data_IF_048648620435
#
_entry.id   IF_048648620435
#
_cell.length_a   1.000
_cell.length_b   1.000
_cell.length_c   1.000
_cell.angle_alpha   90.00
_cell.angle_beta   90.00
_cell.angle_gamma   90.00
#
_symmetry.space_group_name_H-M   'P 1'
#
loop_
_entity.id
_entity.type
_entity.pdbx_description
1 polymer ?
#
# COMPACT_ATOMS: atom_id res chain seq x y z
N UNK A 1 -15.12 1.26 10.12
CA UNK A 1 -14.79 0.53 9.11
C UNK A 1 -14.68 -0.79 9.05
N UNK A 2 -15.45 -2.03 8.43
CA UNK A 2 -14.92 -3.41 8.63
C UNK A 2 -13.98 -4.12 8.14
N UNK A 3 -13.01 -5.22 8.27
CA UNK A 3 -12.13 -5.57 7.85
C UNK A 3 -11.95 -5.37 6.76
N UNK A 4 -13.39 -5.94 5.69
CA UNK A 4 -13.12 -5.98 4.38
C UNK A 4 -12.97 -4.75 3.66
N UNK A 5 -13.17 -3.64 3.88
CA UNK A 5 -13.37 -2.49 3.57
C UNK A 5 -11.63 -1.97 3.88
N UNK A 6 -11.04 -2.02 5.30
CA UNK A 6 -10.01 -2.15 5.62
C UNK A 6 -8.77 -2.65 4.11
N UNK A 7 -9.18 -3.92 4.04
CA UNK A 7 -8.27 -4.90 2.99
C UNK A 7 -8.40 -4.26 1.85
N UNK A 8 -9.89 -3.71 1.32
CA UNK A 8 -9.77 -3.37 0.41
C UNK A 8 -9.08 -1.99 -0.31
N UNK A 9 -9.30 -1.19 0.65
CA UNK A 9 -8.49 0.09 0.92
C UNK A 9 -6.73 0.22 0.70
N UNK A 10 -6.39 -1.31 1.59
CA UNK A 10 -5.11 -1.53 1.57
C UNK A 10 -4.53 -2.05 0.58
N UNK A 11 -5.43 -2.96 -0.68
CA UNK A 11 -5.22 -3.87 -1.98
C UNK A 11 -4.90 -2.24 -2.87
N UNK A 12 -6.21 -1.08 -2.82
CA UNK A 12 -5.62 0.11 -3.58
C UNK A 12 -4.48 0.76 -3.36
N UNK A 13 -4.20 0.85 -2.12
CA UNK A 13 -3.05 1.86 -1.77
C UNK A 13 -1.52 0.76 -1.75
N UNK A 14 -1.52 -0.27 -2.03
CA UNK A 14 -0.73 -1.43 -2.64
C UNK A 14 -0.16 -0.88 -4.26
N UNK A 15 -1.29 -1.08 -4.89
CA UNK A 15 -1.27 -0.74 -6.34
C UNK A 15 -0.53 0.42 -6.66
N UNK A 16 -1.38 1.68 -5.69
CA UNK A 16 -0.29 2.95 -5.62
C UNK A 16 0.81 2.70 -5.08
N UNK A 17 1.46 1.99 -4.27
CA UNK A 17 2.69 1.99 -3.93
C UNK A 17 3.52 1.33 -5.21
N UNK A 18 2.76 0.15 -5.96
CA UNK A 18 3.68 -0.44 -7.03
C UNK A 18 3.49 0.24 -7.93
N UNK A 19 3.09 1.15 -8.71
CA UNK A 19 2.63 2.21 -9.59
C UNK A 19 4.11 3.26 -9.05
N UNK A 20 4.15 3.75 -8.07
CA UNK A 20 5.18 4.62 -7.37
C UNK A 20 6.64 4.51 -7.40
N UNK A 21 6.53 3.32 -6.72
CA UNK A 21 7.96 2.70 -6.87
C UNK A 21 8.58 2.35 -8.38
N UNK A 22 7.84 2.13 -9.05
CA UNK A 22 8.38 1.50 -10.75
C UNK A 22 8.35 3.18 -11.45
N UNK A 23 7.60 4.22 -10.61
CA UNK A 23 8.19 5.59 -11.28
C UNK A 23 9.60 5.77 -10.46
N UNK A 24 9.72 5.67 -9.28
CA UNK A 24 10.95 6.38 -9.01
C UNK A 24 12.09 5.57 -9.12
N UNK A 25 11.75 4.25 -9.89
CA UNK A 25 12.72 3.44 -9.92
C UNK A 25 13.17 3.65 -11.90
N UNK A 26 12.31 4.39 -12.45
CA UNK A 26 12.41 4.87 -13.80
C UNK A 26 14.09 5.39 -14.06
N UNK A 27 14.86 4.71 -15.09
CA UNK A 27 16.50 5.41 -15.18
C UNK A 27 15.88 6.66 -15.46
N UNK A 28 14.86 7.05 -16.57
CA UNK A 28 14.26 8.78 -16.97
C UNK A 28 14.49 9.70 -16.07
N UNK A 29 14.48 9.07 -14.92
CA UNK A 29 13.86 10.21 -13.85
C UNK A 29 15.01 11.04 -13.37
N UNK A 30 14.97 12.04 -13.19
CA UNK A 30 16.09 13.28 -12.39
C UNK A 30 15.76 13.09 -10.94
N UNK A 31 16.68 13.27 -9.83
CA UNK A 31 16.45 13.38 -8.43
C UNK A 31 15.70 14.69 -7.89
N UNK A 32 16.20 15.54 -8.86
CA UNK A 32 14.55 16.83 -8.40
C UNK A 32 13.46 16.37 -8.45
N UNK A 33 13.00 15.69 -9.76
CA UNK A 33 11.86 15.31 -9.71
C UNK A 33 11.42 14.20 -8.99
N UNK A 34 12.34 12.98 -8.53
CA UNK A 34 11.70 12.27 -7.58
C UNK A 34 11.82 12.32 -5.86
N UNK A 35 12.68 14.26 -5.41
CA UNK A 35 12.81 14.95 -4.52
C UNK A 35 10.93 15.65 -4.36
N UNK A 36 10.49 15.70 -5.25
CA UNK A 36 9.23 16.70 -5.49
C UNK A 36 8.02 15.15 -4.84
N UNK A 37 8.25 14.43 -5.56
CA UNK A 37 7.53 13.50 -5.59
C UNK A 37 7.67 12.33 -4.29
N UNK A 38 8.65 12.33 -3.76
CA UNK A 38 8.97 12.07 -2.70
C UNK A 38 8.03 11.86 -1.42
N UNK A 39 7.95 12.91 -0.51
CA UNK A 39 6.59 13.27 0.18
C UNK A 39 5.58 12.38 -0.20
N UNK A 40 4.85 12.12 -1.37
CA UNK A 40 4.08 11.26 -1.53
C UNK A 40 3.96 9.66 -1.43
N UNK A 41 5.57 9.25 -1.86
CA UNK A 41 5.45 8.17 -1.52
C UNK A 41 5.89 7.61 -0.22
N UNK A 42 6.22 8.77 0.66
CA UNK A 42 5.98 8.41 1.76
C UNK A 42 5.08 8.16 2.74
N UNK A 43 3.96 9.43 2.31
CA UNK A 43 2.71 9.06 2.71
C UNK A 43 1.50 7.79 1.98
N UNK A 44 2.10 7.21 1.15
CA UNK A 44 2.08 6.11 0.65
C UNK A 44 2.25 5.00 1.40
N UNK A 45 3.35 4.51 2.32
CA UNK A 45 3.95 3.76 2.78
C UNK A 45 3.40 4.01 4.51
N UNK A 46 3.32 5.23 4.94
CA UNK A 46 2.60 5.68 6.16
C UNK A 46 0.72 5.31 5.84
N UNK A 47 0.45 5.11 4.78
CA UNK A 47 -1.37 4.83 4.93
C UNK A 47 -0.55 3.23 4.58
N UNK A 48 0.16 2.28 4.24
CA UNK A 48 0.09 0.95 4.14
C UNK A 48 0.32 0.54 5.70
N UNK A 49 1.19 1.33 6.29
CA UNK A 49 1.56 0.80 7.73
C UNK A 49 0.06 0.96 8.73
N UNK A 50 -0.92 2.24 8.62
CA UNK A 50 -1.96 2.60 8.60
C UNK A 50 -2.35 1.74 8.80
N UNK A 51 -3.09 1.00 7.54
CA UNK A 51 -4.25 0.01 7.45
C UNK A 51 -3.53 -1.18 8.42
N UNK A 52 -2.49 -1.97 8.04
CA UNK A 52 -2.18 -3.27 9.25
C UNK A 52 -2.15 -2.60 10.50
N UNK A 53 -1.87 -1.30 11.19
CA UNK A 53 -2.38 -1.54 12.04
C UNK A 53 -3.79 -1.41 12.52
N UNK A 54 -4.82 -0.90 11.46
CA UNK A 54 -5.90 -1.50 11.61
C UNK A 54 -6.47 -2.54 12.06
N UNK A 55 -5.98 -3.41 10.69
CA UNK A 55 -6.21 -4.92 10.93
C UNK A 55 -6.11 -5.65 12.18
N UNK A 56 -4.55 -5.82 13.00
CA UNK A 56 -4.04 -5.75 13.70
C UNK A 56 -5.02 -5.72 14.84
N UNK A 57 -5.32 -4.06 15.31
CA UNK A 57 -6.61 -4.04 16.37
C UNK A 57 -7.94 -4.62 15.88
N UNK A 58 -7.85 -5.25 14.77
CA UNK A 58 -9.11 -5.43 14.46
C UNK A 58 -8.64 -7.25 14.81
N UNK A 59 -7.86 -7.66 15.17
CA UNK A 59 -7.17 -8.91 15.51
C UNK A 59 -6.87 -10.01 14.51
N UNK A 60 -7.28 -8.96 13.39
CA UNK A 60 -6.40 -9.88 12.14
C UNK A 60 -4.65 -9.98 12.21
N UNK A 61 -4.10 -11.49 12.23
CA UNK A 61 -2.68 -11.49 12.08
C UNK A 61 -2.58 -12.04 10.11
N UNK A 62 -1.90 -10.69 9.91
CA UNK A 62 -1.69 -10.56 8.47
C UNK A 62 -0.66 -11.52 7.98
N UNK A 63 -0.43 -11.82 7.28
CA UNK A 63 0.56 -12.96 6.42
C UNK A 63 1.79 -11.99 5.82
N UNK A 64 3.04 -12.38 5.48
CA UNK A 64 3.83 -11.71 4.71
C UNK A 64 3.28 -11.84 3.44
N UNK A 65 2.62 -13.05 2.75
CA UNK A 65 1.96 -12.91 1.95
C UNK A 65 1.20 -11.98 1.37
N UNK A 66 0.32 -11.82 2.34
CA UNK A 66 -0.88 -10.82 2.19
C UNK A 66 -0.30 -9.42 2.00
N UNK A 67 0.53 -9.10 3.13
CA UNK A 67 1.06 -7.59 3.17
C UNK A 67 2.15 -7.19 1.71
N UNK A 68 2.71 -8.44 1.26
CA UNK A 68 3.03 -8.18 -0.68
C UNK A 68 2.38 -7.83 -1.67
N UNK A 69 1.43 -9.41 -1.36
CA UNK A 69 0.67 -9.40 -2.75
C UNK A 69 -1.07 -8.45 -2.59
N UNK A 70 -1.14 -8.16 -1.41
CA UNK A 70 -2.56 -7.74 -1.19
C UNK A 70 -3.40 -9.06 -0.06
N UNK A 71 -4.29 -8.38 0.86
CA UNK A 71 -5.22 -9.54 0.70
C UNK A 71 -6.37 -10.06 -0.35
N UNK A 72 -6.78 -11.10 0.44
CA UNK A 72 -7.67 -12.06 -0.74
C UNK A 72 -8.69 -11.07 -0.12
N UNK A 73 -10.41 -11.10 -0.78
CA UNK A 73 -11.70 -10.00 -0.21
C UNK A 73 -12.48 -11.55 -0.98
N UNK A 74 -12.83 -12.08 0.02
CA UNK A 74 -14.59 -13.47 -0.57
C UNK A 74 -15.23 -12.25 -1.08
N UNK A 75 -15.56 -12.59 -2.55
CA UNK A 75 -16.67 -11.83 -3.69
C UNK A 75 -16.24 -10.96 -4.62
N UNK A 76 -14.76 -10.77 -4.21
CA UNK A 76 -14.18 -10.28 -5.40
C UNK A 76 -14.21 -11.39 -7.10
N UNK A 77 -15.20 -12.20 -7.07
CA UNK A 77 -14.68 -13.20 -8.59
C UNK A 77 -16.50 -12.70 -9.32
#
# INVERSE_FOLDING_TARGET
MNIGEIKKKYNKLLRRYRNAERWIDDPERTKDEIDKHYGNFINIINGLNYYLGQLKKAGVDSSSKEILNGFEIKGDV
#
